data_IF_491409017063
#
_entry.id   IF_491409017063
#
_cell.length_a   1.000
_cell.length_b   1.000
_cell.length_c   1.000
_cell.angle_alpha   90.00
_cell.angle_beta   90.00
_cell.angle_gamma   90.00
#
_symmetry.space_group_name_H-M   'P 1'
#
loop_
_entity.id
_entity.type
_entity.pdbx_description
1 polymer ?
#
# COMPACT_ATOMS: atom_id res chain seq x y z
N UNK A 1 -47.26 54.21 13.30
CA UNK A 1 -46.45 53.26 12.29
C UNK A 1 -46.72 54.09 11.45
N UNK A 2 -48.18 54.45 10.24
CA UNK A 2 -47.98 54.58 8.76
C UNK A 2 -47.40 56.09 9.01
N UNK A 3 -47.41 57.17 10.10
CA UNK A 3 -47.00 57.41 9.70
C UNK A 3 -45.61 58.49 9.81
N UNK A 4 -45.13 57.34 9.96
CA UNK A 4 -43.46 57.28 10.38
C UNK A 4 -43.32 56.78 9.34
N UNK A 5 -43.90 55.65 8.00
CA UNK A 5 -43.35 54.82 7.32
C UNK A 5 -43.73 56.39 6.11
N UNK A 6 -44.67 56.78 6.39
CA UNK A 6 -45.13 58.44 5.04
C UNK A 6 -43.77 58.86 4.74
N UNK A 7 -43.20 59.46 6.57
CA UNK A 7 -42.22 60.40 6.23
C UNK A 7 -40.65 59.49 6.06
N UNK A 8 -41.35 58.29 6.36
CA UNK A 8 -39.28 57.96 5.35
C UNK A 8 -39.50 57.61 4.31
N UNK A 9 -40.72 57.57 3.68
CA UNK A 9 -41.48 57.15 2.17
C UNK A 9 -40.68 58.87 1.52
N UNK A 10 -41.20 59.75 2.00
CA UNK A 10 -40.56 61.05 1.27
C UNK A 10 -39.01 61.38 1.80
N UNK A 11 -38.54 61.12 2.59
CA UNK A 11 -36.99 61.19 2.83
C UNK A 11 -36.41 60.31 2.02
N UNK A 12 -36.51 59.42 1.35
CA UNK A 12 -35.85 58.03 0.37
C UNK A 12 -36.03 58.65 -1.08
N UNK A 13 -36.81 59.48 -1.23
CA UNK A 13 -36.78 60.23 -2.46
C UNK A 13 -36.26 61.38 -3.09
N UNK A 14 -35.38 61.54 -1.97
CA UNK A 14 -34.35 62.86 -1.56
C UNK A 14 -32.55 61.88 -1.36
N UNK A 15 -32.10 60.66 -1.23
CA UNK A 15 -31.38 59.69 -0.74
C UNK A 15 -31.22 58.46 -1.68
N UNK A 16 -30.81 57.81 -2.30
CA UNK A 16 -30.54 56.43 -2.94
C UNK A 16 -30.01 55.28 -1.63
N UNK A 17 -29.42 55.69 -0.41
CA UNK A 17 -28.57 55.12 0.43
C UNK A 17 -29.81 54.95 1.37
N UNK A 18 -30.37 56.11 1.46
CA UNK A 18 -31.45 55.56 2.74
C UNK A 18 -31.90 54.71 3.34
N UNK A 19 -32.21 53.47 2.12
CA UNK A 19 -32.77 52.00 2.54
C UNK A 19 -31.70 51.22 3.20
N UNK A 20 -30.49 51.60 2.81
CA UNK A 20 -29.23 50.75 3.39
C UNK A 20 -28.89 51.74 5.04
N UNK A 21 -29.11 52.50 5.45
CA UNK A 21 -28.85 53.07 6.55
C UNK A 21 -30.34 52.80 7.71
N UNK A 22 -31.74 52.76 6.80
CA UNK A 22 -32.73 52.70 7.53
C UNK A 22 -32.57 51.13 7.91
N UNK A 23 -32.14 50.13 7.15
CA UNK A 23 -32.19 49.00 7.32
C UNK A 23 -30.66 48.46 8.98
N UNK A 24 -29.91 49.53 8.72
CA UNK A 24 -28.54 49.35 9.80
C UNK A 24 -29.17 49.73 10.86
N UNK A 25 -30.23 50.74 11.08
CA UNK A 25 -30.98 51.20 12.20
C UNK A 25 -31.62 50.15 12.75
N UNK A 26 -32.24 49.65 11.52
CA UNK A 26 -33.33 48.17 11.87
C UNK A 26 -32.49 46.94 12.73
N UNK A 27 -31.30 46.62 12.44
CA UNK A 27 -30.34 46.03 12.81
C UNK A 27 -30.06 46.20 13.96
N UNK A 28 -29.80 47.99 14.58
CA UNK A 28 -28.95 48.22 16.30
C UNK A 28 -30.39 47.77 16.59
N UNK A 29 -31.75 48.26 16.21
CA UNK A 29 -33.32 48.17 17.38
C UNK A 29 -33.52 46.78 17.61
N UNK A 30 -32.86 45.87 16.49
CA UNK A 30 -33.46 44.86 16.49
C UNK A 30 -32.38 43.76 17.66
N UNK A 31 -31.12 44.22 18.01
CA UNK A 31 -30.23 43.83 18.59
C UNK A 31 -30.91 43.85 20.11
N UNK A 32 -30.94 45.62 20.42
CA UNK A 32 -31.83 46.23 21.71
C UNK A 32 -32.76 45.37 21.83
N UNK A 33 -33.96 45.15 21.23
CA UNK A 33 -35.40 44.86 21.36
C UNK A 33 -34.96 43.34 21.51
N UNK A 34 -34.42 42.70 21.40
CA UNK A 34 -34.21 41.06 21.71
C UNK A 34 -33.40 41.33 22.96
N UNK A 35 -32.21 41.96 23.35
CA UNK A 35 -31.99 42.09 24.69
C UNK A 35 -32.70 42.74 26.13
N UNK A 36 -33.83 43.32 25.92
CA UNK A 36 -34.51 44.05 27.03
C UNK A 36 -35.34 43.24 27.25
N UNK A 37 -36.00 41.71 26.72
CA UNK A 37 -36.97 41.32 27.48
C UNK A 37 -38.44 41.37 27.38
N UNK A 38 -38.61 42.94 27.39
CA UNK A 38 -39.78 43.74 26.99
C UNK A 38 -40.73 43.33 25.68
N UNK A 39 -41.61 42.26 25.78
CA UNK A 39 -42.41 42.16 24.75
C UNK A 39 -42.68 43.27 24.15
N UNK A 40 -43.64 44.24 24.43
CA UNK A 40 -44.19 45.35 23.99
C UNK A 40 -43.48 46.19 23.40
N UNK A 41 -42.44 46.83 23.59
CA UNK A 41 -41.40 47.08 22.69
C UNK A 41 -40.63 46.66 21.44
N UNK A 42 -40.95 44.85 21.77
CA UNK A 42 -40.20 44.14 20.58
C UNK A 42 -41.61 44.09 19.73
N UNK A 43 -42.39 43.87 20.20
CA UNK A 43 -43.82 44.18 19.20
C UNK A 43 -43.84 45.53 18.11
N UNK A 44 -43.72 46.44 18.92
CA UNK A 44 -43.62 47.76 18.37
C UNK A 44 -42.90 48.11 17.45
N UNK A 45 -41.78 47.13 17.49
CA UNK A 45 -40.42 46.97 16.53
C UNK A 45 -40.71 46.59 15.33
N UNK A 46 -41.51 45.37 15.30
CA UNK A 46 -41.94 44.13 14.37
C UNK A 46 -43.17 45.29 13.91
N UNK A 47 -43.85 45.41 14.50
CA UNK A 47 -44.82 46.78 13.47
C UNK A 47 -44.26 47.49 12.45
N UNK A 48 -43.39 48.56 13.35
CA UNK A 48 -42.73 49.45 12.40
C UNK A 48 -41.56 48.66 10.85
N UNK A 49 -40.90 47.40 11.25
CA UNK A 49 -40.56 46.82 10.33
C UNK A 49 -41.52 46.57 8.85
N UNK A 50 -42.65 45.78 9.36
CA UNK A 50 -43.74 45.51 8.60
C UNK A 50 -44.11 47.13 7.88
N UNK A 51 -44.64 47.78 8.39
CA UNK A 51 -44.71 49.20 7.56
C UNK A 51 -44.03 49.67 7.07
N UNK A 52 -42.59 49.30 7.02
CA UNK A 52 -41.17 50.02 6.11
C UNK A 52 -40.77 48.86 5.53
N UNK A 53 -41.49 47.58 4.75
CA UNK A 53 -40.97 46.80 4.08
C UNK A 53 -41.25 47.15 2.55
N UNK A 54 -41.83 47.99 2.34
CA UNK A 54 -41.98 48.50 0.60
C UNK A 54 -40.72 49.35 0.85
N UNK A 55 -40.29 50.02 1.46
CA UNK A 55 -38.95 50.92 1.77
C UNK A 55 -37.88 50.47 1.39
N UNK A 56 -37.56 48.82 2.65
CA UNK A 56 -36.09 48.49 2.19
C UNK A 56 -36.32 47.30 1.15
N UNK A 57 -35.38 46.62 0.86
CA UNK A 57 -35.35 45.37 -0.31
C UNK A 57 -35.53 44.23 0.83
N UNK A 58 -35.87 42.99 0.44
CA UNK A 58 -35.87 42.06 1.17
C UNK A 58 -34.89 41.24 1.33
N UNK A 59 -33.85 41.37 0.33
CA UNK A 59 -32.58 41.04 0.73
C UNK A 59 -31.67 42.02 1.45
N UNK A 60 -31.84 43.05 1.13
CA UNK A 60 -31.09 43.81 2.71
C UNK A 60 -31.45 43.19 3.95
N UNK A 61 -32.85 43.26 4.31
CA UNK A 61 -33.29 42.65 5.46
C UNK A 61 -32.68 41.38 5.96
N UNK A 62 -32.89 40.26 4.69
CA UNK A 62 -32.20 39.10 5.55
C UNK A 62 -31.17 39.31 5.67
N UNK A 63 -30.08 39.92 4.91
CA UNK A 63 -28.77 40.42 5.33
C UNK A 63 -28.44 40.96 6.75
N UNK A 64 -29.39 41.73 7.40
CA UNK A 64 -29.20 42.74 8.56
C UNK A 64 -29.76 42.63 9.76
N UNK A 65 -31.26 41.83 9.70
CA UNK A 65 -31.53 41.19 10.68
C UNK A 65 -31.33 39.77 11.34
N UNK A 66 -32.03 39.66 12.76
CA UNK A 66 -31.62 38.68 12.84
C UNK A 66 -32.63 37.33 12.41
N UNK A 67 -32.40 35.96 12.35
CA UNK A 67 -33.31 34.79 11.41
C UNK A 67 -34.81 34.93 12.52
N UNK A 68 -34.72 35.04 14.08
CA UNK A 68 -35.69 34.70 14.48
C UNK A 68 -36.85 35.66 14.09
N UNK A 69 -36.33 37.59 13.93
CA UNK A 69 -36.99 38.26 13.56
C UNK A 69 -38.04 38.33 11.95
N UNK A 70 -36.63 37.56 11.28
CA UNK A 70 -36.82 37.53 9.96
C UNK A 70 -38.29 36.43 9.69
N UNK A 71 -38.33 35.30 11.10
CA UNK A 71 -39.82 34.39 11.04
C UNK A 71 -40.56 35.29 11.05
N UNK A 72 -40.40 35.92 12.48
CA UNK A 72 -41.71 36.84 12.87
C UNK A 72 -42.65 37.85 11.87
N UNK A 73 -41.13 38.46 10.88
CA UNK A 73 -42.01 38.93 9.77
C UNK A 73 -42.70 38.53 8.15
N UNK A 74 -42.19 37.24 8.56
CA UNK A 74 -42.63 36.30 7.16
C UNK A 74 -41.72 36.37 6.52
N UNK A 75 -40.87 37.57 6.29
CA UNK A 75 -39.37 36.52 5.48
C UNK A 75 -39.10 35.87 4.75
N UNK A 76 -38.98 34.74 5.97
CA UNK A 76 -38.34 33.10 6.31
C UNK A 76 -39.13 32.36 6.31
N UNK A 77 -39.12 31.34 6.33
CA UNK A 77 -40.58 30.42 6.34
C UNK A 77 -39.87 28.99 7.86
N UNK A 78 -38.37 29.61 7.84
CA UNK A 78 -38.29 28.58 9.11
C UNK A 78 -36.72 29.06 9.44
N UNK A 79 -36.82 29.62 10.83
CA UNK A 79 -35.64 30.42 11.18
C UNK A 79 -33.94 29.24 11.03
N UNK A 80 -34.30 28.07 12.34
CA UNK A 80 -33.80 27.57 12.51
C UNK A 80 -33.06 26.64 11.17
N UNK A 81 -33.84 26.28 10.12
CA UNK A 81 -33.21 25.97 8.30
C UNK A 81 -32.66 26.97 7.72
N UNK A 82 -32.94 28.17 8.28
CA UNK A 82 -32.07 29.03 7.64
C UNK A 82 -30.99 29.49 8.06
N UNK A 83 -30.54 29.21 9.92
CA UNK A 83 -29.70 28.84 10.33
C UNK A 83 -27.92 27.89 10.12
N UNK A 84 -29.01 26.82 9.79
CA UNK A 84 -28.70 25.68 9.65
C UNK A 84 -28.01 25.66 8.06
N UNK A 85 -28.62 26.62 7.39
CA UNK A 85 -28.09 26.31 5.73
C UNK A 85 -26.76 27.86 6.05
N UNK A 86 -27.19 28.41 6.92
CA UNK A 86 -25.89 29.77 6.74
C UNK A 86 -24.91 29.37 7.55
N UNK A 87 -25.25 28.42 8.48
CA UNK A 87 -23.83 27.50 8.64
C UNK A 87 -22.78 26.71 7.91
N UNK A 88 -23.29 25.91 7.38
CA UNK A 88 -23.31 24.75 6.44
C UNK A 88 -22.42 25.78 4.74
N UNK A 89 -22.73 27.18 4.83
CA UNK A 89 -22.13 28.04 3.61
C UNK A 89 -21.13 28.42 3.83
N UNK A 90 -21.05 28.93 5.27
CA UNK A 90 -19.75 29.78 6.26
C UNK A 90 -18.69 28.45 6.19
N UNK A 91 -19.54 27.18 6.56
CA UNK A 91 -18.59 26.19 7.08
C UNK A 91 -17.88 25.91 5.54
N UNK A 92 -18.36 25.88 4.91
CA UNK A 92 -18.08 25.62 2.67
C UNK A 92 -17.20 26.47 2.34
N UNK A 93 -17.69 27.76 2.69
CA UNK A 93 -16.65 29.01 2.48
C UNK A 93 -15.52 28.97 2.85
N UNK A 94 -15.23 29.13 4.50
CA UNK A 94 -13.84 28.93 5.12
C UNK A 94 -13.47 27.56 5.44
N UNK A 95 -13.83 26.44 5.64
CA UNK A 95 -13.04 25.66 5.61
C UNK A 95 -12.88 24.46 4.76
N UNK A 96 -13.90 24.45 3.71
CA UNK A 96 -13.50 23.58 2.62
C UNK A 96 -12.14 24.28 1.74
N UNK A 97 -11.13 23.23 1.87
CA UNK A 97 -10.30 23.42 1.04
C UNK A 97 -10.71 23.27 -0.45
N UNK A 98 -9.86 23.51 -1.66
CA UNK A 98 -10.11 23.58 -3.11
C UNK A 98 -8.92 22.60 -2.90
N UNK A 99 -9.05 21.47 -2.92
CA UNK A 99 -8.04 20.59 -3.37
C UNK A 99 -8.68 19.49 -4.17
N UNK A 100 -8.73 19.59 -5.24
CA UNK A 100 -9.23 18.51 -6.67
C UNK A 100 -8.72 17.10 -6.46
N UNK A 101 -9.55 16.09 -6.35
CA UNK A 101 -8.85 14.79 -6.33
C UNK A 101 -8.72 13.65 -7.45
N UNK A 102 -10.10 14.19 -8.48
CA UNK A 102 -10.65 13.60 -9.25
C UNK A 102 -10.61 14.11 -10.56
N UNK A 103 -9.79 13.11 -11.52
CA UNK A 103 -9.17 13.76 -12.58
C UNK A 103 -10.27 14.47 -13.37
N UNK A 104 -11.58 14.11 -13.36
CA UNK A 104 -12.50 15.29 -14.26
C UNK A 104 -13.08 16.83 -13.63
N UNK A 105 -12.42 16.58 -12.34
CA UNK A 105 -12.67 17.86 -11.51
C UNK A 105 -11.36 18.85 -11.99
N UNK A 106 -10.08 18.18 -12.43
CA UNK A 106 -8.95 19.32 -12.95
C UNK A 106 -8.27 17.85 -13.97
N UNK A 107 -8.60 18.62 -15.12
CA UNK A 107 -8.06 17.79 -16.55
C UNK A 107 -6.70 18.29 -16.83
N UNK A 108 -6.44 19.23 -16.85
CA UNK A 108 -5.02 19.94 -17.28
C UNK A 108 -4.08 19.80 -16.29
N UNK A 109 -4.30 20.28 -15.19
CA UNK A 109 -3.31 19.46 -14.30
C UNK A 109 -2.90 18.19 -14.25
N UNK A 110 -3.85 17.41 -13.92
CA UNK A 110 -3.56 15.99 -13.79
C UNK A 110 -2.86 15.29 -15.11
N UNK A 111 -3.01 16.16 -16.65
CA UNK A 111 -2.87 15.74 -17.62
C UNK A 111 -1.17 15.74 -17.60
N UNK A 112 -0.96 17.72 -17.87
CA UNK A 112 0.40 17.94 -17.39
C UNK A 112 1.11 17.06 -16.38
N UNK A 113 0.60 16.88 -15.13
CA UNK A 113 1.10 15.73 -14.40
C UNK A 113 1.83 14.59 -14.98
N UNK A 114 0.62 13.36 -15.96
CA UNK A 114 1.25 12.26 -16.21
C UNK A 114 1.87 12.64 -17.28
N UNK A 115 2.19 13.59 -18.05
CA UNK A 115 3.05 13.97 -19.36
C UNK A 115 4.46 14.44 -19.03
N UNK A 116 4.42 14.90 -18.07
CA UNK A 116 5.79 15.50 -16.87
C UNK A 116 6.47 14.03 -16.27
N UNK A 117 5.68 13.14 -16.02
CA UNK A 117 6.28 11.51 -15.54
C UNK A 117 6.81 10.70 -16.75
N UNK A 118 6.25 10.78 -17.38
CA UNK A 118 5.85 10.53 -18.82
C UNK A 118 6.91 10.92 -19.90
N UNK A 119 7.42 11.50 -19.70
CA UNK A 119 8.68 12.05 -20.69
C UNK A 119 9.78 11.01 -20.91
N UNK A 120 10.91 11.06 -21.65
CA UNK A 120 11.88 10.37 -21.63
C UNK A 120 12.94 10.93 -20.38
N UNK A 121 13.12 10.24 -19.52
CA UNK A 121 14.39 10.24 -18.55
C UNK A 121 15.42 10.30 -18.39
N UNK A 122 16.20 9.88 -19.91
CA UNK A 122 17.40 9.96 -20.61
C UNK A 122 18.05 10.99 -20.25
N UNK A 123 19.01 11.74 -19.75
CA UNK A 123 20.13 12.58 -19.86
C UNK A 123 19.94 13.08 -18.79
N UNK A 124 19.91 14.83 -18.43
CA UNK A 124 20.08 15.42 -17.77
C UNK A 124 18.66 15.99 -16.70
N UNK A 125 17.76 15.26 -16.92
CA UNK A 125 16.53 15.33 -15.73
C UNK A 125 16.87 14.57 -14.60
N UNK A 126 16.75 15.38 -13.68
CA UNK A 126 16.96 14.87 -12.36
C UNK A 126 15.58 14.87 -11.26
N UNK A 127 15.46 13.77 -10.34
CA UNK A 127 14.44 13.61 -9.75
C UNK A 127 14.08 15.06 -8.52
N UNK A 128 14.58 16.10 -8.74
CA UNK A 128 14.96 17.08 -7.76
C UNK A 128 14.03 18.00 -8.84
N UNK A 129 14.41 18.37 -10.26
CA UNK A 129 14.17 19.34 -11.35
C UNK A 129 12.59 18.74 -11.18
N UNK A 130 12.28 17.33 -11.33
CA UNK A 130 10.55 16.66 -11.33
C UNK A 130 9.55 16.88 -10.07
N UNK A 131 10.41 17.22 -9.28
CA UNK A 131 10.15 17.57 -7.89
C UNK A 131 9.65 18.71 -8.21
N UNK A 132 10.39 19.55 -8.36
CA UNK A 132 9.87 20.86 -8.17
C UNK A 132 8.66 21.23 -9.52
N UNK A 133 8.96 20.53 -10.24
CA UNK A 133 7.48 20.70 -11.42
C UNK A 133 6.44 20.31 -10.84
N UNK A 134 6.52 18.81 -10.40
CA UNK A 134 5.27 18.82 -9.87
C UNK A 134 4.93 19.51 -8.45
N UNK A 135 5.14 20.11 -7.66
CA UNK A 135 5.13 21.20 -6.59
C UNK A 135 4.87 22.43 -7.20
N UNK A 136 4.93 22.75 -8.40
CA UNK A 136 4.37 24.06 -9.32
C UNK A 136 2.85 23.32 -9.55
N UNK A 137 2.80 22.28 -10.09
CA UNK A 137 1.23 21.50 -10.57
C UNK A 137 0.76 21.57 -9.49
N UNK A 138 1.20 21.51 -8.58
CA UNK A 138 0.08 21.15 -7.30
C UNK A 138 -0.15 22.49 -7.01
N UNK A 139 0.26 23.56 -6.97
CA UNK A 139 0.12 24.72 -6.60
C UNK A 139 -0.62 25.65 -7.59
N UNK A 140 -0.66 25.46 -9.01
CA UNK A 140 -1.13 26.08 -9.69
C UNK A 140 -2.62 25.64 -9.78
N UNK A 141 -2.70 24.52 -9.72
CA UNK A 141 -4.07 23.51 -10.38
C UNK A 141 -4.84 23.15 -8.91
N UNK A 142 -4.06 22.85 -7.96
CA UNK A 142 -4.44 23.13 -6.59
C UNK A 142 -4.86 21.44 -6.04
N UNK A 143 -4.21 20.70 -6.63
CA UNK A 143 -4.01 19.17 -7.09
C UNK A 143 -4.35 18.41 -5.56
N UNK A 144 -4.80 17.52 -5.94
CA UNK A 144 -4.58 16.42 -3.93
C UNK A 144 -3.60 15.67 -4.16
N UNK A 145 -2.44 16.56 -3.48
CA UNK A 145 -1.68 15.39 -3.12
C UNK A 145 -1.00 14.29 -2.91
N UNK A 146 -1.91 13.19 -2.59
CA UNK A 146 -2.65 12.16 -2.35
C UNK A 146 -2.76 11.56 -3.84
N UNK A 147 -3.57 12.27 -4.29
CA UNK A 147 -3.99 11.65 -5.73
C UNK A 147 -2.53 11.57 -6.85
N UNK A 148 -1.92 12.84 -6.18
CA UNK A 148 -0.72 12.94 -7.22
C UNK A 148 0.54 11.94 -6.73
N UNK A 149 0.39 11.67 -5.61
CA UNK A 149 1.36 10.32 -4.93
C UNK A 149 0.97 9.17 -5.32
N UNK A 150 -0.62 8.82 -5.94
CA UNK A 150 -1.22 7.94 -6.56
C UNK A 150 -0.52 7.64 -7.91
N UNK A 151 -0.37 8.83 -8.93
CA UNK A 151 -0.07 8.94 -10.41
C UNK A 151 1.17 8.32 -10.17
N UNK A 152 2.08 8.99 -9.78
CA UNK A 152 3.41 9.08 -9.53
C UNK A 152 3.75 7.35 -9.28
N UNK A 153 2.76 6.69 -8.16
CA UNK A 153 2.98 5.42 -8.09
C UNK A 153 2.64 4.32 -9.29
N UNK A 154 2.01 4.93 -9.70
CA UNK A 154 0.88 4.03 -11.18
C UNK A 154 2.18 4.30 -12.16
N UNK A 155 2.61 5.41 -12.71
CA UNK A 155 3.77 5.63 -13.54
C UNK A 155 4.85 4.71 -13.17
N UNK A 156 5.36 4.96 -12.27
CA UNK A 156 6.84 3.76 -11.57
C UNK A 156 6.08 2.35 -12.11
N UNK A 157 4.99 2.05 -11.52
CA UNK A 157 4.88 0.63 -11.65
C UNK A 157 4.53 0.24 -13.41
N UNK A 158 4.35 1.38 -14.02
CA UNK A 158 4.78 1.02 -15.55
C UNK A 158 6.05 1.12 -15.92
N UNK A 159 6.97 1.59 -15.67
CA UNK A 159 7.93 2.02 -15.94
C UNK A 159 9.39 1.34 -14.98
N UNK A 160 9.61 -0.03 -14.63
CA UNK A 160 10.47 -0.63 -13.63
C UNK A 160 11.81 -0.10 -14.14
N UNK A 161 12.17 0.09 -15.17
CA UNK A 161 13.35 0.62 -15.73
C UNK A 161 14.21 1.88 -14.88
N UNK A 162 13.60 2.41 -14.25
CA UNK A 162 13.82 3.54 -14.08
C UNK A 162 13.63 3.92 -11.96
N UNK A 163 14.13 2.85 -11.71
CA UNK A 163 14.50 2.64 -10.12
C UNK A 163 15.23 3.43 -9.52
N UNK A 164 16.55 3.83 -9.74
CA UNK A 164 17.31 4.81 -9.74
C UNK A 164 16.68 6.22 -9.70
N UNK A 165 15.92 6.73 -10.68
CA UNK A 165 14.90 7.62 -10.71
C UNK A 165 13.77 8.36 -9.75
N UNK A 166 12.75 7.05 -9.37
CA UNK A 166 11.67 7.39 -9.05
C UNK A 166 11.77 6.86 -7.85
N UNK A 167 12.56 6.24 -7.08
CA UNK A 167 12.71 5.97 -5.51
C UNK A 167 13.38 7.05 -4.95
N UNK A 168 14.19 7.91 -5.21
CA UNK A 168 14.63 9.43 -4.61
C UNK A 168 13.61 10.16 -5.22
N UNK A 169 12.73 10.32 -5.85
CA UNK A 169 11.48 11.11 -6.39
C UNK A 169 10.55 10.74 -4.68
N UNK A 170 10.15 9.75 -4.77
CA UNK A 170 9.25 9.70 -3.72
C UNK A 170 10.00 9.44 -2.76
N UNK A 171 10.89 9.56 -1.95
CA UNK A 171 12.02 9.77 -0.90
C UNK A 171 11.82 11.14 -0.75
N UNK A 172 11.95 12.17 -1.14
CA UNK A 172 11.88 13.48 -1.36
C UNK A 172 10.23 13.79 -1.49
N UNK A 173 9.22 13.30 -1.99
CA UNK A 173 7.91 13.53 -1.88
C UNK A 173 7.32 12.91 -0.70
N UNK A 174 7.88 11.97 -0.06
CA UNK A 174 7.27 11.72 1.66
C UNK A 174 7.97 12.46 2.37
N UNK A 175 9.07 13.47 1.93
CA UNK A 175 9.39 14.09 3.26
C UNK A 175 8.48 15.33 3.71
N UNK A 176 7.55 15.69 2.57
CA UNK A 176 6.56 16.68 3.31
C UNK A 176 4.79 16.32 3.18
N UNK A 177 5.23 14.90 3.21
CA UNK A 177 3.37 14.21 3.30
C UNK A 177 3.70 13.09 4.89
N UNK A 178 2.60 13.35 5.27
CA UNK A 178 2.61 11.81 6.39
C UNK A 178 3.08 10.42 5.92
N UNK A 179 3.76 9.93 6.84
CA UNK A 179 4.49 8.57 6.41
C UNK A 179 3.36 7.13 5.97
N UNK A 180 2.35 7.43 6.63
CA UNK A 180 1.03 6.45 6.51
C UNK A 180 0.77 7.04 5.34
N UNK A 181 0.53 8.02 4.94
CA UNK A 181 -0.14 8.01 3.48
C UNK A 181 0.28 7.13 2.61
N UNK A 182 1.37 7.17 2.55
CA UNK A 182 2.04 5.90 1.16
C UNK A 182 1.71 4.44 1.69
N UNK A 183 2.04 3.91 2.74
CA UNK A 183 1.13 2.65 3.29
C UNK A 183 -0.40 2.50 2.72
N UNK A 184 -1.12 3.24 3.28
CA UNK A 184 -2.94 3.07 3.22
C UNK A 184 -3.03 3.71 1.51
N UNK A 185 -2.81 4.15 0.86
CA UNK A 185 -2.95 4.52 -0.69
C UNK A 185 -2.01 3.09 -1.43
N UNK A 186 -0.98 2.00 -0.73
CA UNK A 186 -0.59 0.74 -1.67
C UNK A 186 -1.62 -0.15 -0.79
N UNK A 187 -2.29 -0.08 0.24
CA UNK A 187 -3.03 -0.76 1.20
C UNK A 187 -4.72 -0.71 0.36
N UNK A 188 -4.85 0.19 -0.21
CA UNK A 188 -5.84 0.94 -0.90
C UNK A 188 -5.70 -0.04 -2.47
N UNK A 189 -4.78 0.04 -3.11
CA UNK A 189 -5.06 -0.69 -4.33
C UNK A 189 -4.41 -1.99 -3.99
N UNK A 190 -4.01 -2.45 -2.92
CA UNK A 190 -4.15 -4.31 -2.80
C UNK A 190 -5.50 -4.29 -2.53
N UNK A 191 -6.24 -4.02 -1.77
CA UNK A 191 -7.83 -4.34 -1.47
C UNK A 191 -8.40 -4.11 -3.07
N UNK A 192 -7.94 -3.22 -3.40
CA UNK A 192 -9.11 -3.37 -5.08
C UNK A 192 -8.63 -4.31 -5.96
N UNK A 193 -7.50 -5.06 -6.01
CA UNK A 193 -7.21 -6.26 -6.47
C UNK A 193 -7.89 -7.58 -6.20
N UNK A 194 -8.69 -7.17 -4.77
CA UNK A 194 -9.11 -8.50 -3.80
C UNK A 194 -10.74 -8.68 -4.68
N UNK A 195 -11.11 -8.09 -5.27
CA UNK A 195 -12.50 -8.14 -5.82
C UNK A 195 -12.61 -9.53 -6.74
N UNK A 196 -13.44 -10.04 -7.06
CA UNK A 196 -13.61 -12.11 -7.17
C UNK A 196 -13.22 -12.35 -8.57
N UNK A 197 -12.37 -11.23 -9.53
CA UNK A 197 -12.31 -11.62 -10.49
C UNK A 197 -10.35 -10.61 -10.76
N UNK A 198 -9.93 -9.93 -9.72
CA UNK A 198 -8.85 -9.02 -9.63
C UNK A 198 -7.58 -10.26 -9.23
N UNK A 199 -6.71 -10.35 -10.36
CA UNK A 199 -5.15 -10.98 -9.94
C UNK A 199 -4.69 -9.57 -9.56
N UNK A 200 -3.79 -9.85 -9.01
CA UNK A 200 -3.01 -8.92 -8.41
C UNK A 200 -1.41 -8.67 -9.32
N UNK A 201 -1.45 -7.63 -9.68
CA UNK A 201 -0.46 -7.76 -10.55
C UNK A 201 0.87 -7.81 -10.21
N UNK A 202 1.96 -7.99 -10.76
CA UNK A 202 3.28 -8.54 -10.32
C UNK A 202 4.09 -7.32 -10.15
N UNK A 203 3.64 -6.38 -11.08
CA UNK A 203 4.11 -5.08 -11.22
C UNK A 203 4.23 -4.13 -9.23
N UNK A 204 2.74 -4.20 -9.08
CA UNK A 204 2.70 -3.58 -7.96
C UNK A 204 3.32 -4.81 -6.56
N UNK A 205 3.23 -5.88 -6.83
CA UNK A 205 4.53 -6.89 -5.37
C UNK A 205 5.84 -6.36 -6.06
N UNK A 206 6.57 -5.92 -6.75
CA UNK A 206 7.88 -5.43 -6.78
C UNK A 206 7.90 -4.04 -6.69
N UNK A 207 7.01 -2.84 -6.87
CA UNK A 207 6.85 -1.60 -6.50
C UNK A 207 6.90 -1.80 -4.39
N UNK A 208 6.14 -1.99 -4.13
CA UNK A 208 6.09 -2.12 -2.92
C UNK A 208 7.20 -2.96 -1.71
N UNK A 209 7.35 -4.26 -2.37
CA UNK A 209 8.82 -4.75 -2.00
C UNK A 209 10.04 -3.75 -2.42
N UNK A 210 9.81 -3.10 -3.49
CA UNK A 210 11.52 -1.74 -3.51
C UNK A 210 11.37 -0.67 -2.44
N UNK A 211 9.86 -0.28 -2.10
CA UNK A 211 9.85 0.64 -0.87
C UNK A 211 10.31 0.02 0.22
N UNK A 212 9.71 -1.04 0.58
CA UNK A 212 10.10 -1.93 2.09
C UNK A 212 11.49 -1.51 1.95
N UNK A 213 12.47 -2.06 1.05
CA UNK A 213 13.57 -2.43 0.49
C UNK A 213 14.07 -0.54 1.38
N UNK A 214 13.80 0.12 0.59
CA UNK A 214 14.71 1.86 0.67
C UNK A 214 13.85 1.98 2.03
N UNK A 215 12.92 1.51 3.15
CA UNK A 215 12.49 2.20 4.30
C UNK A 215 11.89 3.19 4.41
N UNK A 216 10.93 3.06 3.01
CA UNK A 216 9.87 4.18 2.75
C UNK A 216 8.44 3.86 3.57
N UNK A 217 8.04 2.55 3.74
CA UNK A 217 7.27 2.02 4.51
C UNK A 217 7.48 1.06 5.24
N UNK A 218 7.01 0.57 6.51
CA UNK A 218 6.92 -0.30 7.32
C UNK A 218 6.10 -1.14 7.37
N UNK A 219 6.75 -2.53 7.36
CA UNK A 219 6.05 -3.97 7.05
C UNK A 219 5.22 -4.19 8.01
N UNK A 220 4.79 -4.11 8.99
CA UNK A 220 3.75 -4.47 10.11
C UNK A 220 2.81 -3.37 9.68
N UNK A 221 2.77 -1.94 8.90
CA UNK A 221 1.85 -1.22 8.45
C UNK A 221 1.02 -1.99 7.44
N UNK A 222 1.88 -2.32 6.60
CA UNK A 222 1.31 -2.68 5.12
C UNK A 222 0.54 -4.87 5.85
N UNK A 223 1.40 -4.88 6.21
CA UNK A 223 0.52 -6.66 6.53
C UNK A 223 -0.72 -6.74 6.85
N UNK A 224 -1.02 -5.39 7.72
CA UNK A 224 -2.22 -5.59 7.55
C UNK A 224 -3.47 -5.23 6.71
N UNK A 225 -2.72 -4.64 5.93
CA UNK A 225 -3.78 -4.54 4.84
C UNK A 225 -3.69 -5.68 3.61
N UNK A 226 -2.82 -6.45 3.48
CA UNK A 226 -2.57 -7.61 3.01
C UNK A 226 -3.85 -8.99 3.14
N UNK A 227 -4.39 -9.70 2.55
CA UNK A 227 -5.18 -10.64 2.91
C UNK A 227 -4.10 -11.96 1.68
N UNK A 228 -4.85 -12.62 2.45
CA UNK A 228 -5.68 -13.41 3.24
C UNK A 228 -5.29 -13.02 4.83
N UNK A 229 -5.86 -13.41 5.56
CA UNK A 229 -5.51 -12.91 7.43
C UNK A 229 -5.06 -14.64 7.49
N UNK A 230 -3.66 -14.54 8.82
CA UNK A 230 -2.99 -15.31 8.86
C UNK A 230 -4.08 -16.55 9.84
N UNK A 231 -4.96 -16.29 10.18
CA UNK A 231 -5.94 -17.09 10.25
C UNK A 231 -6.51 -18.68 9.33
N UNK A 232 -6.82 -17.49 8.41
CA UNK A 232 -7.30 -18.22 7.12
C UNK A 232 -6.15 -19.10 6.75
N UNK A 233 -5.04 -18.53 6.88
CA UNK A 233 -4.08 -19.26 5.97
C UNK A 233 -3.51 -20.73 6.72
N UNK A 234 -3.61 -20.13 8.04
CA UNK A 234 -3.40 -21.45 9.05
C UNK A 234 -4.09 -22.48 8.87
N UNK A 235 -5.69 -22.42 8.76
CA UNK A 235 -6.56 -23.21 8.55
C UNK A 235 -6.88 -23.89 7.46
N UNK A 236 -6.38 -23.12 6.04
CA UNK A 236 -5.92 -23.44 4.67
C UNK A 236 -4.93 -24.64 4.70
N UNK A 237 -3.81 -24.39 5.59
CA UNK A 237 -2.44 -25.24 5.83
C UNK A 237 -2.94 -26.42 6.27
N UNK A 238 -3.65 -26.30 7.82
CA UNK A 238 -3.95 -27.27 8.56
C UNK A 238 -4.77 -28.53 7.54
N UNK A 239 -5.52 -28.08 7.04
CA UNK A 239 -6.73 -29.11 5.48
C UNK A 239 -5.59 -29.40 5.12
N UNK A 240 -4.94 -28.86 4.03
CA UNK A 240 -4.10 -29.52 3.10
C UNK A 240 -3.36 -30.74 4.07
N UNK A 241 -2.10 -29.75 4.87
CA UNK A 241 -1.65 -31.44 5.75
C UNK A 241 -2.72 -32.02 6.29
N UNK A 242 -3.89 -32.31 6.61
CA UNK A 242 -4.48 -33.35 7.01
C UNK A 242 -4.76 -34.23 5.83
N UNK A 243 -5.24 -33.32 4.64
CA UNK A 243 -5.09 -34.44 3.22
C UNK A 243 -4.45 -34.95 2.87
N UNK A 244 -3.14 -34.55 2.42
CA UNK A 244 -1.54 -35.02 2.71
C UNK A 244 -1.73 -36.01 3.52
N UNK A 245 -1.20 -35.93 4.76
CA UNK A 245 -1.65 -37.44 5.95
C UNK A 245 -2.48 -38.46 5.53
N UNK A 246 -3.83 -38.06 4.70
CA UNK A 246 -4.79 -39.29 4.64
C UNK A 246 -4.35 -40.03 3.42
N UNK A 247 -3.86 -39.19 2.37
CA UNK A 247 -3.04 -39.48 1.25
C UNK A 247 -1.85 -40.87 1.39
N UNK A 248 -1.16 -40.04 2.30
CA UNK A 248 -0.06 -40.77 2.76
C UNK A 248 -0.57 -42.41 3.58
N UNK A 249 -1.46 -42.18 4.63
CA UNK A 249 -2.02 -43.58 5.00
C UNK A 249 -2.51 -44.09 4.22
N UNK A 250 -3.40 -43.68 3.34
CA UNK A 250 -3.84 -44.62 2.25
C UNK A 250 -2.85 -45.24 0.93
N UNK A 251 -1.62 -44.44 0.54
CA UNK A 251 -0.69 -45.01 -0.32
C UNK A 251 0.00 -46.35 0.86
N UNK A 252 -0.06 -45.79 2.17
CA UNK A 252 0.96 -46.93 3.26
C UNK A 252 0.12 -48.40 3.39
N UNK A 253 -1.49 -48.12 2.92
CA UNK A 253 -2.37 -49.35 3.27
C UNK A 253 -2.37 -50.16 2.32
N UNK A 254 -2.19 -49.20 0.65
CA UNK A 254 -2.32 -49.93 -0.84
C UNK A 254 -0.98 -50.71 -0.92
N UNK A 255 0.01 -51.07 -0.04
CA UNK A 255 0.71 -52.10 -0.09
C UNK A 255 0.55 -53.43 0.29
N UNK A 256 -0.49 -53.69 0.56
CA UNK A 256 -1.57 -54.80 0.37
C UNK A 256 -2.17 -55.43 -0.46
N UNK A 257 -2.59 -54.78 -1.50
CA UNK A 257 -3.70 -54.84 -2.75
C UNK A 257 -3.29 -54.61 -3.92
N UNK A 258 -2.46 -55.53 -4.58
CA UNK A 258 -1.70 -54.73 -5.75
C UNK A 258 -3.03 -55.38 -6.92
N UNK A 259 -4.07 -55.11 -7.56
CA UNK A 259 -4.77 -55.03 -8.39
C UNK A 259 -6.42 -53.99 -8.19
N UNK A 260 -5.69 -53.14 -9.44
CA UNK A 260 -6.80 -52.02 -9.60
C UNK A 260 -6.08 -50.26 -9.76
N UNK A 261 -4.70 -50.17 -10.10
CA UNK A 261 -3.84 -48.86 -10.30
C UNK A 261 -4.18 -48.65 -11.20
N UNK A 262 -4.32 -48.81 -12.39
CA UNK A 262 -4.57 -48.30 -13.83
C UNK A 262 -5.59 -47.27 -14.08
N UNK A 263 -6.79 -47.02 -13.52
CA UNK A 263 -7.96 -46.15 -13.92
C UNK A 263 -7.76 -44.75 -13.14
N UNK A 264 -7.03 -45.07 -11.73
CA UNK A 264 -6.99 -44.26 -10.87
C UNK A 264 -5.83 -42.90 -11.43
N UNK A 265 -4.51 -43.16 -12.04
CA UNK A 265 -3.85 -42.39 -12.39
C UNK A 265 -4.45 -41.35 -13.71
N UNK A 266 -5.56 -41.55 -14.66
CA UNK A 266 -6.22 -40.59 -15.69
C UNK A 266 -7.06 -39.76 -14.94
N UNK A 267 -7.62 -39.83 -13.53
CA UNK A 267 -8.26 -39.01 -12.46
C UNK A 267 -7.27 -38.12 -11.71
N UNK A 268 -6.31 -38.40 -11.45
CA UNK A 268 -4.79 -37.81 -10.77
C UNK A 268 -4.78 -36.56 -11.59
N UNK A 269 -4.08 -36.87 -13.01
CA UNK A 269 -3.82 -35.64 -14.30
C UNK A 269 -4.82 -34.76 -14.33
N UNK A 270 -6.02 -35.15 -14.07
CA UNK A 270 -7.71 -33.86 -14.28
C UNK A 270 -7.81 -33.14 -12.87
N UNK A 271 -6.92 -33.82 -12.12
CA UNK A 271 -7.24 -33.06 -10.67
C UNK A 271 -6.03 -32.26 -10.07
N UNK A 272 -4.87 -32.70 -10.88
CA UNK A 272 -3.54 -31.66 -10.57
C UNK A 272 -3.70 -30.41 -11.67
N UNK A 273 -4.37 -30.37 -12.85
CA UNK A 273 -4.87 -29.96 -13.23
C UNK A 273 -5.74 -28.64 -12.77
N UNK A 274 -6.52 -29.31 -11.81
CA UNK A 274 -7.47 -28.14 -11.12
C UNK A 274 -7.16 -27.53 -9.89
N UNK A 275 -5.67 -27.85 -9.54
CA UNK A 275 -5.18 -27.58 -8.58
C UNK A 275 -4.07 -25.96 -8.73
N UNK A 276 -4.04 -25.81 -9.88
CA UNK A 276 -2.86 -25.06 -9.94
C UNK A 276 -3.68 -23.31 -9.85
N UNK A 277 -4.82 -23.18 -9.24
CA UNK A 277 -5.02 -21.47 -8.28
C UNK A 277 -5.22 -21.51 -7.14
N UNK A 278 -4.33 -21.62 -6.17
CA UNK A 278 -4.63 -21.12 -4.77
C UNK A 278 -4.56 -19.82 -4.62
N UNK A 279 -6.16 -19.02 -3.90
CA UNK A 279 -6.46 -17.84 -4.09
C UNK A 279 -5.28 -16.53 -4.09
N UNK A 280 -5.73 -15.83 -4.72
CA UNK A 280 -4.60 -14.75 -5.06
C UNK A 280 -3.98 -14.77 -3.97
N UNK A 281 -3.17 -14.95 -2.96
CA UNK A 281 -2.39 -14.69 -1.82
C UNK A 281 -1.05 -13.57 -1.53
N UNK A 282 -1.72 -12.36 -1.50
CA UNK A 282 -0.98 -11.33 -1.57
C UNK A 282 0.39 -11.52 -1.12
N UNK A 283 0.22 -12.07 0.36
CA UNK A 283 0.87 -12.24 1.30
C UNK A 283 2.17 -13.08 -0.02
N UNK A 284 2.19 -14.38 -0.46
CA UNK A 284 3.07 -14.90 -0.62
C UNK A 284 3.73 -14.07 -2.29
N UNK A 285 2.53 -13.73 -3.08
CA UNK A 285 2.86 -12.58 -4.16
C UNK A 285 4.21 -11.55 -3.30
N UNK A 286 3.62 -10.89 -2.35
CA UNK A 286 4.76 -9.98 -1.71
C UNK A 286 6.11 -10.83 -1.51
N UNK A 287 6.44 -11.81 -0.87
CA UNK A 287 7.42 -12.96 -0.37
C UNK A 287 8.05 -13.16 -1.28
N UNK A 288 7.51 -13.29 -2.96
CA UNK A 288 8.22 -13.51 -4.25
C UNK A 288 8.71 -12.38 -4.81
N UNK A 289 8.17 -11.08 -4.87
CA UNK A 289 8.83 -10.05 -5.22
C UNK A 289 9.58 -9.39 -4.21
N UNK A 290 9.94 -9.90 -2.68
CA UNK A 290 10.98 -9.72 -2.21
C UNK A 290 12.67 -10.63 -2.31
N UNK A 291 12.16 -11.35 -2.37
CA UNK A 291 12.97 -12.69 -2.50
C UNK A 291 13.58 -12.66 -3.73
N UNK A 292 12.96 -11.84 -4.95
CA UNK A 292 13.34 -11.62 -6.55
C UNK A 292 14.23 -10.35 -6.13
N UNK A 293 14.14 -9.13 -5.32
CA UNK A 293 14.89 -7.93 -4.97
C UNK A 293 15.91 -8.80 -3.94
N UNK A 294 15.79 -9.29 -3.40
CA UNK A 294 16.57 -9.57 -2.50
C UNK A 294 16.77 -9.16 -1.01
N UNK A 295 15.68 -8.29 -0.57
CA UNK A 295 15.22 -8.20 0.78
C UNK A 295 15.31 -9.20 1.64
N UNK A 296 16.00 -10.15 2.62
CA UNK A 296 16.09 -11.11 3.39
C UNK A 296 15.09 -11.23 4.35
N UNK A 297 15.17 -9.79 5.20
CA UNK A 297 15.06 -9.50 6.48
C UNK A 297 13.48 -9.32 6.50
N UNK A 298 12.68 -8.65 5.68
CA UNK A 298 11.27 -8.74 5.62
C UNK A 298 10.87 -10.26 5.21
N UNK A 299 11.64 -10.84 4.15
CA UNK A 299 11.05 -11.84 3.85
C UNK A 299 11.19 -13.02 4.74
N UNK A 300 11.85 -13.40 5.77
CA UNK A 300 12.26 -13.68 7.02
C UNK A 300 10.98 -13.47 7.88
N UNK A 301 10.89 -12.27 8.43
CA UNK A 301 9.57 -11.78 9.16
C UNK A 301 8.64 -12.27 8.49
N UNK A 302 8.09 -12.14 7.51
CA UNK A 302 6.95 -12.63 6.50
C UNK A 302 6.71 -14.33 6.68
N UNK A 303 7.86 -14.74 6.57
CA UNK A 303 8.32 -16.42 6.80
C UNK A 303 7.73 -17.10 8.08
N UNK A 304 8.14 -16.19 9.09
CA UNK A 304 8.15 -16.34 10.61
C UNK A 304 6.79 -16.67 10.55
N UNK A 305 6.09 -15.46 10.25
CA UNK A 305 4.57 -15.38 10.84
C UNK A 305 3.68 -16.74 9.91
N UNK A 306 4.08 -17.32 8.72
CA UNK A 306 3.56 -18.15 8.64
C UNK A 306 3.73 -19.62 8.88
N UNK A 307 2.82 -20.82 8.61
CA UNK A 307 3.56 -22.07 8.65
C UNK A 307 4.37 -22.57 8.23
N UNK A 308 5.75 -23.32 9.23
CA UNK A 308 6.61 -23.85 8.36
C UNK A 308 6.59 -24.82 7.50
N UNK A 309 7.48 -24.39 6.10
CA UNK A 309 7.36 -24.59 5.17
C UNK A 309 6.21 -24.61 4.03
N UNK A 310 5.18 -23.68 4.37
CA UNK A 310 3.86 -23.41 3.39
C UNK A 310 4.16 -22.55 2.26
N UNK A 311 5.26 -21.39 2.82
CA UNK A 311 5.70 -20.59 1.43
C UNK A 311 6.45 -21.49 0.55
N UNK A 312 7.58 -21.90 1.01
CA UNK A 312 8.30 -22.86 0.31
C UNK A 312 7.75 -23.91 -0.75
N UNK A 313 6.90 -24.72 -0.08
CA UNK A 313 5.80 -25.31 -0.94
C UNK A 313 5.29 -24.83 -2.46
N UNK A 314 5.03 -23.32 -2.68
CA UNK A 314 5.02 -22.80 -3.62
C UNK A 314 6.14 -22.74 -4.34
N UNK A 315 6.48 -23.18 -5.77
CA UNK A 315 7.37 -23.63 -6.46
C UNK A 315 7.88 -22.10 -7.04
N UNK A 316 7.34 -21.25 -7.39
CA UNK A 316 7.68 -19.43 -7.56
C UNK A 316 8.43 -18.96 -6.14
N UNK A 317 8.07 -19.30 -4.80
CA UNK A 317 8.96 -18.68 -4.32
C UNK A 317 10.36 -19.61 -3.78
N UNK A 318 10.07 -21.02 -3.86
CA UNK A 318 10.89 -21.84 -3.66
C UNK A 318 12.36 -21.64 -4.79
N UNK A 319 12.18 -21.13 -6.08
CA UNK A 319 12.91 -21.06 -7.01
C UNK A 319 13.34 -19.38 -6.65
N UNK A 320 12.88 -18.59 -6.08
CA UNK A 320 13.27 -17.26 -6.39
C UNK A 320 14.56 -17.31 -4.87
N UNK A 321 13.89 -18.13 -3.80
CA UNK A 321 14.74 -18.35 -2.91
C UNK A 321 16.30 -19.12 -3.30
N UNK A 322 16.08 -20.00 -4.05
CA UNK A 322 17.45 -20.91 -4.88
C UNK A 322 18.18 -19.91 -5.48
N UNK A 323 17.51 -18.89 -6.27
CA UNK A 323 18.38 -17.90 -6.89
C UNK A 323 19.05 -16.67 -6.15
N UNK A 324 18.38 -16.40 -4.62
CA UNK A 324 19.58 -15.63 -3.76
C UNK A 324 20.10 -16.51 -3.45
N UNK A 325 20.25 -17.57 -2.43
CA UNK A 325 20.97 -18.33 -2.22
C UNK A 325 22.22 -18.84 -3.26
N UNK A 326 21.93 -18.93 -4.95
CA UNK A 326 23.09 -18.66 -6.30
C UNK A 326 24.03 -17.81 -5.72
N UNK A 327 23.14 -16.01 -6.07
CA UNK A 327 24.46 -15.43 -5.75
C UNK A 327 24.96 -15.26 -4.44
N UNK A 328 24.53 -15.47 -3.56
CA UNK A 328 25.48 -15.88 -2.17
C UNK A 328 26.70 -16.81 -2.45
N UNK A 329 26.22 -17.52 -2.39
CA UNK A 329 27.24 -18.92 -2.87
C UNK A 329 27.98 -18.61 -3.57
N UNK A 330 28.29 -18.06 -5.06
CA UNK A 330 28.76 -17.54 -6.21
C UNK A 330 30.56 -17.37 -5.53
N UNK A 331 30.51 -16.37 -4.88
CA UNK A 331 32.08 -15.95 -4.53
C UNK A 331 32.96 -17.16 -3.96
N UNK A 332 32.50 -17.86 -3.09
CA UNK A 332 32.83 -19.03 -2.42
C UNK A 332 32.95 -20.48 -3.32
N UNK A 333 31.96 -20.65 -4.08
CA UNK A 333 31.81 -21.56 -4.49
C UNK A 333 32.88 -21.58 -5.62
N UNK A 334 33.22 -20.57 -6.62
CA UNK A 334 34.38 -20.12 -7.52
C UNK A 334 35.59 -20.30 -6.75
N UNK A 335 35.58 -19.68 -5.77
CA UNK A 335 36.93 -20.30 -4.83
C UNK A 335 37.54 -21.47 -4.42
N UNK A 336 36.32 -22.34 -4.34
CA UNK A 336 36.58 -23.59 -3.51
C UNK A 336 36.11 -25.05 -4.55
N UNK A 337 34.50 -24.64 -4.97
CA UNK A 337 33.89 -25.27 -5.23
C UNK A 337 33.66 -26.21 -7.27
N UNK A 338 34.17 -24.98 -8.10
CA UNK A 338 34.49 -25.27 -9.35
C UNK A 338 35.54 -25.91 -9.84
N UNK A 339 35.52 -27.14 -10.38
CA UNK A 339 36.81 -28.10 -11.14
C UNK A 339 37.44 -27.53 -11.75
N UNK A 340 39.00 -27.25 -11.63
CA UNK A 340 39.98 -26.38 -12.20
C UNK A 340 39.43 -26.83 -13.70
N UNK A 341 39.37 -25.28 -14.05
CA UNK A 341 39.03 -25.54 -15.59
C UNK A 341 37.97 -25.47 -16.09
N UNK A 342 36.20 -25.52 -15.78
CA UNK A 342 35.24 -25.16 -15.83
C UNK A 342 34.74 -23.77 -15.61
N UNK A 343 34.71 -23.21 -16.56
CA UNK A 343 33.62 -21.92 -16.48
C UNK A 343 32.02 -21.86 -16.96
N UNK A 344 31.55 -21.74 -15.39
CA UNK A 344 30.71 -21.39 -15.01
C UNK A 344 29.89 -20.26 -15.54
N UNK A 345 28.92 -19.84 -15.95
CA UNK A 345 28.04 -18.47 -16.26
C UNK A 345 28.13 -17.85 -14.76
N UNK A 346 28.81 -16.58 -14.77
CA UNK A 346 28.54 -15.62 -12.99
C UNK A 346 27.26 -15.11 -12.49
N UNK A 347 26.75 -15.28 -11.80
CA UNK A 347 25.85 -15.00 -10.73
C UNK A 347 25.94 -13.82 -10.83
N UNK A 348 25.14 -12.76 -11.10
CA UNK A 348 25.98 -11.01 -10.92
C UNK A 348 25.18 -11.27 -9.57
N UNK A 349 25.85 -10.33 -8.55
CA UNK A 349 26.01 -9.73 -7.10
C UNK A 349 24.59 -8.68 -7.07
N UNK A 350 23.51 -9.36 -6.20
CA UNK A 350 22.40 -8.28 -6.12
C UNK A 350 22.81 -6.36 -5.88
N UNK A 351 22.83 -5.53 -6.26
CA UNK A 351 23.03 -4.25 -6.04
C UNK A 351 22.53 -3.35 -4.74
N UNK A 352 21.85 -4.08 -4.69
CA UNK A 352 21.22 -3.72 -3.24
C UNK A 352 21.75 -3.81 -2.00
N UNK A 353 21.19 -2.32 -1.22
CA UNK A 353 21.92 -1.80 0.33
C UNK A 353 21.01 -2.79 1.42
N UNK A 354 20.31 -3.58 1.05
CA UNK A 354 19.67 -4.85 2.01
C UNK A 354 19.88 -6.20 1.91
N UNK A 355 20.38 -6.47 0.77
CA UNK A 355 20.63 -7.56 -0.17
C UNK A 355 21.85 -8.06 1.10
N UNK A 356 21.48 -9.45 1.26
CA UNK A 356 22.50 -10.11 1.74
C UNK A 356 24.09 -10.39 1.45
N UNK A 357 24.94 -9.92 1.92
CA UNK A 357 26.36 -9.92 1.46
C UNK A 357 26.94 -11.07 1.33
N UNK A 358 27.30 -11.58 0.07
CA UNK A 358 27.70 -12.53 -0.86
C UNK A 358 28.73 -13.12 0.17
N UNK A 359 28.70 -14.50 0.28
CA UNK A 359 29.30 -14.95 1.66
C UNK A 359 30.97 -14.98 0.85
N UNK A 360 31.79 -14.34 1.62
CA UNK A 360 33.23 -14.79 1.49
C UNK A 360 34.18 -15.89 2.43
N UNK A 361 33.66 -16.23 3.19
CA UNK A 361 33.94 -17.01 4.45
C UNK A 361 33.33 -18.16 4.53
N UNK A 362 33.61 -19.42 5.38
CA UNK A 362 33.12 -20.25 5.48
C UNK A 362 32.10 -20.09 6.97
N UNK A 363 32.62 -19.08 7.30
CA UNK A 363 31.18 -18.33 8.72
C UNK A 363 30.25 -17.93 8.55
N UNK A 364 30.18 -16.89 6.99
CA UNK A 364 29.06 -16.41 7.01
C UNK A 364 28.33 -17.22 6.16
N UNK A 365 28.80 -18.15 5.30
CA UNK A 365 27.58 -19.35 4.89
C UNK A 365 27.07 -20.30 6.20
N UNK A 366 27.73 -20.56 7.47
CA UNK A 366 27.14 -20.52 8.24
C UNK A 366 26.31 -20.16 8.69
N UNK A 367 26.08 -18.70 8.74
CA UNK A 367 25.18 -18.26 9.36
C UNK A 367 23.84 -17.44 8.55
N UNK A 368 24.56 -17.14 7.62
CA UNK A 368 23.55 -16.68 6.51
C UNK A 368 22.82 -17.84 6.02
N UNK A 369 23.77 -18.57 4.97
CA UNK A 369 23.18 -19.55 4.06
C UNK A 369 22.62 -20.71 4.85
N UNK A 370 22.90 -21.40 5.81
CA UNK A 370 21.99 -22.47 6.48
C UNK A 370 20.94 -21.91 7.07
N UNK A 371 20.99 -20.94 7.52
CA UNK A 371 19.52 -20.36 7.93
C UNK A 371 18.21 -20.20 6.76
N UNK A 372 18.98 -20.06 5.60
CA UNK A 372 18.08 -19.57 4.32
C UNK A 372 17.76 -21.17 3.83
N UNK A 373 19.01 -22.09 3.86
CA UNK A 373 18.56 -23.76 3.62
C UNK A 373 17.32 -24.43 4.55
N UNK A 374 17.37 -23.83 6.00
CA UNK A 374 16.33 -24.43 6.70
C UNK A 374 15.37 -23.63 6.73
N UNK A 375 14.88 -22.42 6.06
CA UNK A 375 13.67 -21.85 5.62
C UNK A 375 12.88 -22.79 4.24
N UNK A 376 14.22 -22.72 3.13
CA UNK A 376 13.80 -23.85 2.15
C UNK A 376 13.23 -25.16 2.58
N UNK A 377 14.12 -25.66 3.40
CA UNK A 377 13.90 -27.51 3.88
C UNK A 377 13.79 -28.14 2.54
N UNK A 378 12.77 -28.92 2.51
CA UNK A 378 12.88 -30.51 1.30
C UNK A 378 12.49 -29.86 0.29
N UNK A 379 12.33 -28.56 -0.54
CA UNK A 379 11.94 -28.12 -1.19
C UNK A 379 13.32 -28.00 -2.08
N UNK A 380 14.16 -27.83 -2.05
CA UNK A 380 15.83 -27.78 -2.83
C UNK A 380 15.74 -28.87 -4.08
N UNK A 381 14.57 -29.91 -3.74
CA UNK A 381 14.18 -30.83 -4.80
C UNK A 381 14.21 -29.96 -6.29
N UNK A 382 13.38 -28.92 -6.27
CA UNK A 382 13.36 -27.86 -7.47
C UNK A 382 14.34 -27.39 -8.16
N UNK A 383 15.35 -27.57 -7.75
CA UNK A 383 16.88 -26.94 -7.87
C UNK A 383 18.10 -27.95 -7.59
N UNK A 384 18.54 -28.54 -8.51
CA UNK A 384 19.36 -29.71 -8.44
C UNK A 384 20.99 -28.88 -8.35
N UNK A 385 20.95 -27.92 -9.46
CA UNK A 385 22.43 -26.95 -9.43
C UNK A 385 22.58 -26.94 -7.90
N UNK A 386 21.61 -26.22 -6.95
CA UNK A 386 22.09 -25.46 -5.88
C UNK A 386 22.52 -26.81 -4.52
N UNK A 387 21.77 -27.52 -5.25
CA UNK A 387 22.36 -29.23 -4.04
C UNK A 387 23.56 -29.73 -4.39
N UNK A 388 24.03 -29.59 -5.69
CA UNK A 388 25.55 -29.91 -6.11
C UNK A 388 25.97 -29.07 -5.63
N UNK A 389 26.01 -27.09 -5.96
CA UNK A 389 26.24 -26.76 -5.68
C UNK A 389 26.95 -26.91 -3.61
N UNK A 390 25.63 -26.75 -3.18
CA UNK A 390 25.87 -27.02 -1.63
C UNK A 390 26.63 -28.26 -1.07
N UNK A 391 26.59 -29.17 -2.03
CA UNK A 391 27.64 -30.74 -1.23
C UNK A 391 28.70 -30.38 -1.57
N UNK A 392 29.51 -29.69 -3.10
CA UNK A 392 30.73 -29.44 -3.16
C UNK A 392 31.22 -28.40 -2.37
N UNK A 393 30.61 -27.41 -1.77
CA UNK A 393 30.94 -26.28 -0.69
C UNK A 393 31.21 -27.16 0.65
N UNK A 394 30.25 -28.21 1.18
CA UNK A 394 30.37 -28.82 2.22
C UNK A 394 31.13 -29.86 1.95
N UNK A 395 32.08 -30.44 1.21
CA UNK A 395 33.17 -31.59 0.79
C UNK A 395 34.11 -30.60 1.24
N UNK A 396 34.53 -29.25 0.53
CA UNK A 396 35.52 -29.09 0.80
C UNK A 396 35.59 -28.25 2.07
N UNK A 397 34.50 -27.76 3.00
CA UNK A 397 34.47 -27.29 4.14
C UNK A 397 35.03 -28.78 5.04
N UNK A 398 34.80 -29.46 4.63
CA UNK A 398 35.11 -30.50 5.56
C UNK A 398 36.68 -31.24 5.16
N UNK A 399 37.10 -30.97 3.94
CA UNK A 399 38.65 -30.64 3.37
C UNK A 399 39.50 -30.13 4.63
N UNK A 400 38.91 -28.79 4.46
CA UNK A 400 40.04 -27.61 5.54
C UNK A 400 39.23 -27.79 6.96
N UNK A 401 38.55 -28.57 7.25
CA UNK A 401 38.29 -28.40 8.63
C UNK A 401 38.65 -30.00 8.90
N UNK A 402 39.37 -30.89 7.91
CA UNK A 402 40.38 -32.04 8.48
C UNK A 402 41.62 -31.96 8.77
N UNK A 403 42.30 -30.75 8.17
CA UNK A 403 43.59 -30.12 8.48
C UNK A 403 43.05 -28.91 9.95
N UNK A 404 42.68 -28.67 10.41
CA UNK A 404 42.17 -28.34 11.96
C UNK A 404 41.24 -29.00 12.75
N UNK A 405 42.29 -30.05 13.44
CA UNK A 405 42.18 -31.10 14.34
C UNK A 405 40.93 -30.85 15.53
N UNK A 406 40.54 -30.16 15.72
CA UNK A 406 39.73 -29.31 16.89
C UNK A 406 38.15 -29.46 16.81
N UNK A 407 37.30 -29.53 16.25
CA UNK A 407 35.93 -29.36 17.01
C UNK A 407 35.13 -30.66 16.60
N UNK A 408 34.31 -31.79 17.24
CA UNK A 408 33.81 -33.02 16.76
C UNK A 408 32.35 -32.81 16.39
N UNK A 409 31.57 -31.62 17.95
CA UNK A 409 30.30 -31.89 17.97
C UNK A 409 29.42 -30.44 16.79
N UNK A 410 30.35 -29.79 16.69
CA UNK A 410 30.00 -28.77 15.10
C UNK A 410 29.72 -29.66 14.30
N UNK A 411 30.12 -31.07 13.71
CA UNK A 411 30.09 -31.61 12.72
C UNK A 411 29.16 -32.63 12.52
N UNK A 412 28.72 -33.15 13.87
CA UNK A 412 27.39 -34.12 13.73
C UNK A 412 26.30 -32.87 13.87
N UNK A 413 25.93 -31.95 13.95
CA UNK A 413 24.90 -31.32 14.23
C UNK A 413 24.73 -30.27 12.82
N UNK A 414 25.86 -30.10 12.48
CA UNK A 414 25.84 -29.71 10.87
C UNK A 414 25.27 -30.69 9.77
N UNK A 415 25.14 -31.78 9.79
CA UNK A 415 25.55 -33.05 8.99
C UNK A 415 24.21 -33.36 8.96
N UNK A 416 23.70 -33.52 9.83
CA UNK A 416 22.30 -33.67 11.08
C UNK A 416 21.18 -32.98 10.03
N UNK A 417 21.34 -31.71 10.75
CA UNK A 417 20.54 -30.71 9.87
C UNK A 417 20.57 -30.99 8.35
N UNK A 418 21.85 -30.96 7.90
CA UNK A 418 21.57 -31.17 6.27
C UNK A 418 21.41 -32.68 5.61
N UNK A 419 21.51 -33.29 6.33
CA UNK A 419 20.79 -34.75 5.66
C UNK A 419 19.65 -34.95 6.06
N UNK A 420 18.92 -34.28 7.40
CA UNK A 420 17.70 -34.54 7.45
C UNK A 420 16.54 -33.56 6.32
N UNK A 421 17.11 -32.25 6.52
CA UNK A 421 16.52 -31.36 5.37
C UNK A 421 16.18 -31.91 3.98
N UNK A 422 17.51 -32.71 3.39
CA UNK A 422 17.44 -32.83 1.75
C UNK A 422 17.59 -34.16 1.46
N UNK A 423 17.27 -35.29 2.35
CA UNK A 423 17.78 -36.68 2.29
C UNK A 423 15.79 -37.26 1.80
N UNK A 424 14.57 -36.28 3.13
CA UNK A 424 13.83 -37.01 2.88
C UNK A 424 12.44 -36.90 1.81
N UNK A 425 12.92 -36.49 0.64
CA UNK A 425 11.89 -36.52 0.02
C UNK A 425 12.72 -36.27 -1.38
N UNK A 426 13.00 -37.20 -2.15
CA UNK A 426 13.23 -38.04 -3.81
C UNK A 426 12.05 -38.61 -4.38
N UNK A 427 11.57 -38.43 -5.09
CA UNK A 427 10.81 -39.27 -6.40
C UNK A 427 11.80 -39.91 -7.11
N UNK A 428 12.75 -39.07 -7.21
CA UNK A 428 13.59 -38.97 -8.75
C UNK A 428 14.94 -39.18 -8.32
N UNK A 429 15.95 -40.32 -8.53
CA UNK A 429 17.25 -40.56 -9.33
C UNK A 429 17.09 -42.14 -9.10
N UNK A 430 16.52 -42.79 -10.52
CA UNK A 430 17.11 -43.94 -10.95
C UNK A 430 18.37 -43.68 -12.36
#
# INVERSE_FOLDING_TARGET
>A
HDQASNVLNDIIEFRDDMPSILADVFCILDIETSCLEEKSKRDQFMQLVLACLNLVSDTLLKERLDPETLESLGLIKQSQQFNQKSVKIKTKLFYKQQKFNLLREENEGYAKLIAELGQDLSGNITSELILENIKSLIGCFNLDPNRVLDIILEVYECRPEYDEFFVPLIESYMYMCEPQTLCHILGFKFKFYQEPNGETPVSLYRVAAILLQHNLIDLEDLYVHLLPSDHTILEEHRREIGEAKQIVRKLTMVVLSSEKMEEKEKEKEKEEEKMEKPPDNQKLGLLEAMLKIGDWQHAQSIMDQMPPFYATSHKPIALALCQLLHVMIEPLYRRVGVLKGAKGAPVPPLQNKRAPKPAEHFEDLRKEVFNMLCYLGPHLSHDPILFAKVLRLGKAFMKEYQLDGNKQEDREKMVGSFLKNTFLNRPCNI
#
